data_IF_624601309124
#
_entry.id   IF_624601309124
#
_cell.length_a   1.000
_cell.length_b   1.000
_cell.length_c   1.000
_cell.angle_alpha   90.00
_cell.angle_beta   90.00
_cell.angle_gamma   90.00
#
_symmetry.space_group_name_H-M   'P 1'
#
loop_
_entity.id
_entity.type
_entity.pdbx_description
1 polymer ?
#
# COMPACT_ATOMS: atom_id res chain seq x y z
N UNK A 1 -8.53 -92.16 60.26
CA UNK A 1 -7.44 -91.43 60.34
C UNK A 1 -7.89 -89.96 58.70
N UNK A 2 -8.73 -89.51 58.86
CA UNK A 2 -9.08 -88.53 57.85
C UNK A 2 -8.51 -87.33 57.55
N UNK A 3 -7.90 -87.18 56.52
CA UNK A 3 -6.92 -86.39 55.50
C UNK A 3 -8.15 -85.97 54.92
N UNK A 4 -8.61 -84.50 55.72
CA UNK A 4 -8.78 -83.22 55.12
C UNK A 4 -8.12 -82.62 53.46
N UNK A 5 -8.73 -83.16 52.71
CA UNK A 5 -8.16 -82.68 51.50
C UNK A 5 -8.79 -80.47 51.56
N UNK A 6 -8.07 -80.32 51.47
CA UNK A 6 -7.97 -78.85 51.58
C UNK A 6 -8.27 -78.02 49.67
N UNK A 7 -8.97 -77.64 49.35
CA UNK A 7 -9.59 -77.44 48.27
C UNK A 7 -8.23 -76.12 47.90
N UNK A 8 -7.64 -76.38 46.58
CA UNK A 8 -7.17 -75.65 45.81
C UNK A 8 -7.59 -74.48 45.02
N UNK A 9 -7.86 -73.38 45.64
CA UNK A 9 -8.64 -72.50 44.72
C UNK A 9 -7.85 -71.68 43.50
N UNK A 10 -8.54 -71.63 42.63
CA UNK A 10 -8.16 -72.10 41.45
C UNK A 10 -8.17 -69.87 41.22
N UNK A 11 -6.75 -69.74 41.31
CA UNK A 11 -6.66 -68.54 40.94
C UNK A 11 -6.64 -68.00 39.48
N UNK A 12 -6.15 -68.73 38.65
CA UNK A 12 -6.86 -68.91 37.18
C UNK A 12 -7.84 -68.04 36.92
N UNK A 13 -9.29 -68.41 37.22
CA UNK A 13 -10.55 -67.37 36.64
C UNK A 13 -10.65 -66.28 37.44
N UNK A 14 -9.75 -65.73 38.75
CA UNK A 14 -10.29 -64.40 38.98
C UNK A 14 -9.07 -63.43 38.12
N UNK A 15 -7.64 -64.37 37.74
CA UNK A 15 -6.77 -63.38 37.18
C UNK A 15 -7.68 -63.54 35.83
N UNK A 16 -7.90 -64.10 35.00
CA UNK A 16 -8.40 -63.85 34.03
C UNK A 16 -9.82 -62.90 33.76
N UNK A 17 -10.32 -63.15 34.88
CA UNK A 17 -11.56 -61.99 35.08
C UNK A 17 -11.07 -60.02 35.11
N UNK A 18 -10.32 -60.24 36.28
CA UNK A 18 -9.79 -59.17 36.39
C UNK A 18 -8.69 -58.51 34.42
N UNK A 19 -8.05 -59.45 33.58
CA UNK A 19 -7.49 -58.91 32.28
C UNK A 19 -8.56 -58.58 31.66
N UNK A 20 -10.35 -59.21 31.95
CA UNK A 20 -11.11 -59.04 30.81
C UNK A 20 -11.51 -57.69 31.48
N UNK A 21 -11.93 -57.58 32.86
CA UNK A 21 -12.58 -56.20 33.49
C UNK A 21 -11.46 -54.59 33.02
N UNK A 22 -10.34 -55.22 33.14
CA UNK A 22 -9.08 -53.77 32.49
C UNK A 22 -9.21 -53.85 31.37
N UNK A 23 -9.27 -54.68 30.16
CA UNK A 23 -9.82 -54.30 29.15
C UNK A 23 -10.57 -54.28 28.12
N UNK A 24 -11.77 -54.68 28.92
CA UNK A 24 -13.25 -53.64 29.16
C UNK A 24 -13.15 -52.26 29.01
N UNK A 25 -12.91 -52.05 30.48
CA UNK A 25 -12.74 -50.40 30.45
C UNK A 25 -11.70 -49.67 29.95
N UNK A 26 -10.55 -50.03 29.48
CA UNK A 26 -9.47 -49.50 28.29
C UNK A 26 -10.93 -49.51 26.86
N UNK A 27 -11.24 -50.65 27.02
CA UNK A 27 -12.13 -50.17 25.61
C UNK A 27 -13.35 -49.28 25.56
N UNK A 28 -14.14 -49.44 26.87
CA UNK A 28 -15.16 -48.29 26.54
C UNK A 28 -14.50 -47.12 26.82
N UNK A 29 -13.49 -46.82 27.73
CA UNK A 29 -12.50 -45.14 27.46
C UNK A 29 -12.22 -44.77 26.50
N UNK A 30 -11.69 -45.67 25.49
CA UNK A 30 -11.32 -45.66 23.99
C UNK A 30 -12.37 -45.25 23.23
N UNK A 31 -13.47 -46.23 23.26
CA UNK A 31 -14.25 -46.01 22.66
C UNK A 31 -15.26 -44.59 22.61
N UNK A 32 -15.75 -44.23 23.78
CA UNK A 32 -16.04 -43.30 24.80
C UNK A 32 -15.37 -41.58 23.75
N UNK A 33 -13.50 -42.18 24.22
CA UNK A 33 -13.13 -40.81 23.75
C UNK A 33 -13.25 -40.61 21.80
N UNK A 34 -13.48 -41.57 21.16
CA UNK A 34 -13.70 -42.18 20.24
C UNK A 34 -14.91 -41.24 19.47
N UNK A 35 -15.96 -41.30 20.51
CA UNK A 35 -17.30 -40.61 19.83
C UNK A 35 -17.05 -39.23 20.09
N UNK A 36 -16.16 -38.68 20.92
CA UNK A 36 -15.95 -37.29 21.30
C UNK A 36 -15.14 -36.45 20.52
N UNK A 37 -14.36 -36.64 19.84
CA UNK A 37 -12.72 -36.36 19.10
C UNK A 37 -12.80 -37.15 17.78
N UNK A 38 -12.35 -36.26 16.69
CA UNK A 38 -12.26 -36.52 15.29
C UNK A 38 -10.57 -36.07 15.16
N UNK A 39 -10.02 -37.47 15.08
CA UNK A 39 -8.08 -37.43 14.77
C UNK A 39 -7.91 -37.60 13.60
N UNK A 40 -6.90 -36.93 12.97
CA UNK A 40 -6.18 -36.39 12.02
C UNK A 40 -4.35 -36.56 11.73
N UNK A 41 -3.46 -37.40 11.51
CA UNK A 41 -2.45 -37.38 11.58
C UNK A 41 -1.56 -36.72 10.12
N UNK A 42 -2.15 -36.41 9.23
CA UNK A 42 -2.15 -35.67 8.43
C UNK A 42 -2.66 -33.93 8.06
N UNK A 43 -1.49 -33.56 9.16
CA UNK A 43 -1.79 -32.18 9.51
C UNK A 43 -0.45 -31.84 9.37
N UNK A 44 -0.28 -30.17 9.43
CA UNK A 44 1.43 -29.75 8.99
C UNK A 44 0.99 -28.11 9.97
N UNK A 45 2.35 -27.88 10.82
CA UNK A 45 2.37 -26.54 10.86
C UNK A 45 2.49 -25.58 9.38
N UNK A 46 1.74 -24.17 9.54
CA UNK A 46 1.75 -23.46 8.11
C UNK A 46 1.89 -22.18 8.73
N UNK A 47 2.37 -21.66 7.66
CA UNK A 47 2.72 -19.78 8.31
C UNK A 47 2.66 -19.01 6.99
N UNK A 48 2.32 -17.84 6.63
CA UNK A 48 2.09 -16.92 6.21
C UNK A 48 4.21 -16.34 5.52
N UNK A 49 3.96 -17.28 4.08
CA UNK A 49 5.42 -16.84 3.22
C UNK A 49 5.11 -15.88 2.45
N UNK A 50 6.04 -14.46 2.45
CA UNK A 50 5.98 -13.20 2.28
C UNK A 50 7.57 -13.28 1.12
N UNK A 51 6.90 -13.64 -0.19
CA UNK A 51 7.97 -13.29 -1.07
C UNK A 51 8.66 -11.83 -1.25
N UNK A 52 9.55 -11.44 -1.50
CA UNK A 52 10.14 -10.46 -1.53
C UNK A 52 10.87 -10.41 -3.26
N UNK A 53 10.36 -9.42 -3.71
CA UNK A 53 10.35 -9.80 -5.59
C UNK A 53 11.14 -7.60 -5.82
N UNK A 54 11.63 -8.02 -6.90
CA UNK A 54 12.60 -7.00 -6.72
C UNK A 54 11.55 -6.17 -8.34
N UNK A 55 11.65 -4.84 -8.05
CA UNK A 55 11.08 -4.13 -8.22
C UNK A 55 11.57 -3.10 -9.66
N UNK A 56 13.06 -2.94 -9.87
CA UNK A 56 14.01 -2.68 -10.80
C UNK A 56 14.68 -3.48 -11.00
N UNK A 57 14.73 -3.62 -12.43
CA UNK A 57 16.27 -4.01 -13.52
C UNK A 57 17.34 -3.24 -12.89
N UNK A 58 18.71 -4.41 -12.52
CA UNK A 58 20.06 -3.81 -12.53
C UNK A 58 20.64 -4.97 -11.66
N UNK A 59 21.95 -4.83 -11.56
CA UNK A 59 23.12 -5.26 -10.95
C UNK A 59 23.00 -5.55 -9.52
N UNK A 60 22.91 -6.70 -8.76
CA UNK A 60 23.56 -6.40 -7.34
C UNK A 60 24.26 -6.20 -6.83
N UNK A 61 24.39 -5.46 -5.90
CA UNK A 61 25.53 -4.39 -5.26
C UNK A 61 26.07 -5.17 -4.04
N UNK A 62 25.24 -5.23 -3.09
CA UNK A 62 25.19 -5.76 -1.77
C UNK A 62 23.79 -6.11 -0.98
N UNK A 63 24.09 -7.81 -0.58
CA UNK A 63 23.01 -8.34 0.29
C UNK A 63 23.52 -8.49 1.16
N UNK A 64 22.65 -7.37 2.61
CA UNK A 64 22.90 -7.09 3.97
C UNK A 64 21.94 -8.25 4.94
N UNK A 65 21.76 -9.50 4.15
CA UNK A 65 21.03 -9.90 5.53
C UNK A 65 21.89 -11.68 5.62
N UNK A 66 21.47 -12.02 5.96
CA UNK A 66 21.79 -13.51 6.63
C UNK A 66 20.90 -14.31 6.54
N UNK A 67 20.69 -15.66 5.84
CA UNK A 67 19.42 -16.75 5.72
C UNK A 67 19.49 -17.52 7.09
N UNK A 68 18.37 -17.72 7.61
CA UNK A 68 17.64 -18.08 8.72
C UNK A 68 17.78 -17.24 9.73
N UNK A 69 17.95 -16.30 9.75
CA UNK A 69 18.07 -15.13 10.72
C UNK A 69 16.86 -15.01 10.42
N UNK A 70 16.71 -13.89 12.06
CA UNK A 70 15.42 -13.01 12.00
C UNK A 70 15.90 -11.21 11.72
N UNK A 71 14.30 -11.47 10.73
CA UNK A 71 14.94 -9.98 9.86
C UNK A 71 13.39 -8.71 10.87
N UNK A 72 13.62 -7.74 10.58
CA UNK A 72 12.41 -6.65 11.20
C UNK A 72 11.55 -5.75 9.78
N UNK A 73 10.71 -6.26 9.72
CA UNK A 73 10.19 -4.93 8.98
C UNK A 73 10.94 -3.63 8.35
N UNK A 74 11.35 -3.19 7.50
CA UNK A 74 12.38 -2.15 7.21
C UNK A 74 13.59 -2.42 7.07
N UNK A 75 14.05 -3.11 7.31
CA UNK A 75 15.85 -3.99 7.60
C UNK A 75 15.56 -3.87 5.74
N UNK A 76 17.41 -3.25 5.56
CA UNK A 76 17.66 -3.63 3.97
C UNK A 76 18.32 -4.31 4.10
N UNK A 77 17.58 -5.66 2.80
CA UNK A 77 17.90 -6.88 2.44
C UNK A 77 19.22 -7.03 1.36
N UNK A 78 18.48 -6.16 0.23
CA UNK A 78 19.86 -6.07 -0.96
C UNK A 78 19.36 -4.36 -1.15
N UNK A 79 20.94 -4.37 -1.73
CA UNK A 79 20.85 -2.77 -2.78
C UNK A 79 21.39 -3.45 -4.41
N UNK A 80 20.35 -2.45 -5.12
CA UNK A 80 20.23 -2.90 -6.87
C UNK A 80 21.80 -0.92 -7.47
N UNK A 81 22.41 -1.59 -7.95
CA UNK A 81 23.28 -0.20 -8.75
C UNK A 81 22.59 0.93 -9.32
N UNK A 82 22.49 2.03 -8.58
CA UNK A 82 21.34 2.91 -8.79
C UNK A 82 22.20 3.96 -9.44
N UNK A 83 23.20 4.11 -9.96
CA UNK A 83 24.07 4.97 -10.34
C UNK A 83 23.41 5.87 -11.44
N UNK A 84 22.49 4.97 -12.56
CA UNK A 84 22.07 5.31 -13.56
C UNK A 84 20.34 6.06 -12.81
N UNK A 85 20.11 5.93 -11.90
CA UNK A 85 18.90 6.41 -11.72
C UNK A 85 19.27 7.69 -11.06
N UNK A 86 20.08 7.71 -9.87
CA UNK A 86 20.46 8.65 -9.46
C UNK A 86 21.29 10.42 -10.21
N UNK A 87 21.46 9.58 -11.43
CA UNK A 87 21.78 11.09 -12.42
C UNK A 87 20.33 11.31 -13.27
N UNK A 88 19.35 9.94 -13.63
CA UNK A 88 17.82 10.92 -13.20
C UNK A 88 17.35 11.64 -12.50
N UNK A 89 17.24 11.68 -11.27
CA UNK A 89 16.77 12.48 -10.43
C UNK A 89 17.44 13.83 -10.38
N UNK A 90 19.09 13.88 -10.18
CA UNK A 90 19.84 15.08 -10.67
C UNK A 90 19.26 16.05 -11.84
N UNK A 91 18.63 14.98 -13.12
CA UNK A 91 18.24 15.70 -14.14
C UNK A 91 16.71 16.42 -13.62
N UNK A 92 15.78 15.59 -13.16
CA UNK A 92 14.43 16.12 -12.55
C UNK A 92 14.78 17.08 -11.81
N UNK A 93 15.94 17.40 -10.89
CA UNK A 93 16.35 18.35 -9.90
C UNK A 93 16.48 19.50 -11.04
N UNK A 94 17.08 19.40 -11.79
CA UNK A 94 17.93 20.73 -12.79
C UNK A 94 16.72 21.22 -13.43
N UNK A 95 15.61 20.35 -13.74
CA UNK A 95 14.85 20.75 -14.33
C UNK A 95 13.62 21.25 -13.93
N UNK A 96 13.52 21.49 -12.75
CA UNK A 96 12.66 21.46 -11.77
C UNK A 96 13.26 23.36 -11.41
N UNK A 97 13.98 23.22 -10.97
CA UNK A 97 14.89 24.51 -10.71
C UNK A 97 14.96 25.64 -11.81
N UNK A 98 14.98 25.04 -13.16
CA UNK A 98 14.54 25.69 -14.40
C UNK A 98 13.14 26.23 -14.21
N UNK A 99 12.27 25.34 -14.26
CA UNK A 99 11.01 25.76 -14.23
C UNK A 99 10.79 27.03 -12.93
N UNK A 100 11.37 26.47 -11.95
CA UNK A 100 11.15 27.64 -10.52
C UNK A 100 11.66 29.09 -11.47
N UNK A 101 12.88 29.20 -11.78
CA UNK A 101 13.50 30.21 -12.61
C UNK A 101 12.28 30.66 -13.38
N UNK A 102 11.74 29.75 -14.20
CA UNK A 102 10.58 30.84 -15.27
C UNK A 102 9.59 31.34 -14.09
N UNK A 103 9.04 30.97 -13.51
CA UNK A 103 8.21 31.36 -12.38
C UNK A 103 8.54 33.09 -11.95
N UNK A 104 10.35 33.00 -11.61
CA UNK A 104 10.43 34.27 -11.21
C UNK A 104 10.73 35.45 -12.47
N UNK A 105 11.31 34.84 -13.52
CA UNK A 105 10.72 35.85 -14.94
C UNK A 105 9.35 36.22 -15.03
N UNK A 106 8.47 35.61 -15.16
CA UNK A 106 7.32 35.86 -15.09
C UNK A 106 6.27 36.96 -14.04
N UNK A 107 6.98 36.78 -12.99
CA UNK A 107 7.10 37.77 -11.93
C UNK A 107 7.39 39.08 -12.15
N UNK A 108 8.51 38.84 -12.80
CA UNK A 108 9.40 40.34 -13.29
C UNK A 108 8.62 40.99 -14.50
N UNK A 109 8.07 39.98 -15.32
CA UNK A 109 7.26 40.87 -16.56
C UNK A 109 6.15 41.20 -15.87
N UNK A 110 5.19 40.75 -15.17
CA UNK A 110 4.34 41.45 -13.88
C UNK A 110 4.46 42.64 -13.31
N UNK A 111 5.82 42.82 -12.80
CA UNK A 111 6.10 43.96 -12.10
C UNK A 111 6.54 44.88 -13.67
N UNK A 112 7.01 44.59 -14.60
CA UNK A 112 7.20 45.27 -15.83
C UNK A 112 5.69 45.85 -16.31
N UNK A 113 5.06 44.99 -16.69
CA UNK A 113 3.30 45.45 -16.93
C UNK A 113 3.10 46.23 -15.91
N UNK A 114 3.00 46.17 -14.35
CA UNK A 114 2.56 47.28 -13.26
C UNK A 114 2.94 48.32 -13.80
N UNK A 115 4.66 48.74 -13.87
CA UNK A 115 5.11 49.93 -13.96
C UNK A 115 4.60 50.68 -15.14
N UNK A 116 4.43 50.13 -16.39
CA UNK A 116 3.51 50.61 -17.46
C UNK A 116 2.23 50.95 -16.88
N UNK A 117 1.37 50.18 -16.45
CA UNK A 117 0.10 50.43 -16.50
C UNK A 117 0.21 51.93 -15.19
N UNK A 118 0.90 51.88 -14.38
CA UNK A 118 1.16 53.22 -13.56
C UNK A 118 1.36 54.70 -14.02
N UNK A 119 2.40 54.13 -15.06
CA UNK A 119 2.69 55.38 -16.03
C UNK A 119 1.54 56.01 -17.22
N UNK A 120 0.76 54.76 -17.64
CA UNK A 120 -0.46 55.22 -18.61
C UNK A 120 -1.69 55.61 -17.65
N UNK A 121 -1.71 55.89 -15.90
CA UNK A 121 -2.92 55.69 -15.61
C UNK A 121 -2.37 57.29 -14.93
N UNK A 122 -0.92 57.54 -14.31
CA UNK A 122 -0.77 59.21 -14.38
C UNK A 122 -0.77 59.89 -15.53
N UNK A 123 -0.85 59.59 -16.85
CA UNK A 123 -1.22 60.48 -18.04
C UNK A 123 -2.44 60.47 -17.87
N UNK A 124 -3.62 59.09 -18.08
CA UNK A 124 -5.01 59.87 -17.77
C UNK A 124 -5.34 60.91 -16.65
N UNK A 125 -4.76 60.57 -15.37
CA UNK A 125 -5.13 61.86 -14.46
C UNK A 125 -4.82 62.97 -14.80
N UNK A 126 -3.82 63.43 -15.60
CA UNK A 126 -3.07 64.87 -16.35
C UNK A 126 -4.00 65.01 -17.05
N UNK A 127 -4.71 63.99 -18.21
CA UNK A 127 -5.74 64.36 -19.27
C UNK A 127 -7.15 64.62 -18.14
N UNK A 128 -6.99 63.97 -17.28
CA UNK A 128 -8.34 64.61 -16.51
C UNK A 128 -8.35 65.71 -16.02
N UNK A 129 -7.09 65.97 -15.46
CA UNK A 129 -7.07 67.65 -14.98
C UNK A 129 -7.00 68.61 -16.11
N UNK A 130 -6.37 68.07 -17.50
CA UNK A 130 -6.95 69.27 -18.48
C UNK A 130 -8.22 69.29 -19.08
N UNK A 131 -9.03 68.16 -19.24
CA UNK A 131 -10.73 68.54 -19.08
C UNK A 131 -10.83 69.04 -17.73
N UNK A 132 -10.81 69.06 -16.99
CA UNK A 132 -11.15 70.09 -15.73
C UNK A 132 -11.61 71.10 -16.09
N UNK A 133 -9.79 71.56 -16.26
CA UNK A 133 -9.63 73.25 -16.60
C UNK A 133 -10.04 73.57 -18.13
N UNK A 134 -10.14 72.95 -19.07
CA UNK A 134 -10.69 73.86 -20.21
C UNK A 134 -12.23 73.79 -20.11
N UNK A 135 -13.42 72.58 -19.39
CA UNK A 135 -14.38 72.88 -19.08
C UNK A 135 -15.07 74.26 -17.91
N UNK A 136 -13.69 74.59 -17.39
CA UNK A 136 -13.78 75.70 -16.49
C UNK A 136 -13.39 77.23 -17.41
N UNK A 137 -12.84 76.85 -18.43
CA UNK A 137 -12.31 77.80 -19.22
C UNK A 137 -13.65 78.06 -19.91
N UNK A 138 -14.39 76.69 -20.63
CA UNK A 138 -15.68 77.05 -21.58
C UNK A 138 -16.42 77.73 -20.94
N UNK A 139 -16.49 77.24 -19.76
CA UNK A 139 -18.11 77.83 -19.13
C UNK A 139 -17.82 79.02 -18.43
N UNK A 140 -16.77 79.87 -18.02
CA UNK A 140 -16.63 81.12 -18.33
C UNK A 140 -16.70 81.88 -19.65
N UNK A 141 -16.14 81.80 -20.64
CA UNK A 141 -16.50 82.05 -22.06
C UNK A 141 -17.95 81.91 -22.63
N UNK A 142 -18.42 80.75 -21.90
CA UNK A 142 -19.83 80.94 -22.23
C UNK A 142 -20.92 81.89 -22.03
N UNK A 143 -20.27 82.17 -20.09
CA UNK A 143 -20.78 83.42 -19.98
C UNK A 143 -20.89 84.70 -20.37
N UNK A 144 -19.63 85.33 -20.74
CA UNK A 144 -19.08 86.15 -21.25
C UNK A 144 -19.46 86.46 -23.05
N UNK A 145 -19.63 85.66 -23.41
CA UNK A 145 -20.42 85.35 -25.08
C UNK A 145 -22.09 85.81 -24.79
N UNK A 146 -22.63 85.32 -23.79
CA UNK A 146 -23.88 85.89 -23.83
C UNK A 146 -24.16 87.26 -23.52
N UNK A 147 -23.21 87.80 -22.63
CA UNK A 147 -22.77 89.03 -22.04
C UNK A 147 -22.76 90.03 -23.02
N UNK A 148 -22.31 89.47 -24.23
CA UNK A 148 -21.55 90.10 -25.52
C UNK A 148 -19.84 90.56 -25.23
N UNK A 149 -19.06 90.38 -24.25
CA UNK A 149 -18.11 90.50 -23.97
C UNK A 149 -16.87 90.24 -24.82
N UNK A 150 -16.96 89.09 -25.33
CA UNK A 150 -16.37 88.33 -26.09
C UNK A 150 -16.71 88.18 -27.76
N UNK A 151 -15.91 88.02 -28.76
CA UNK A 151 -15.79 87.30 -29.99
C UNK A 151 -16.20 86.15 -29.98
N UNK A 152 -17.23 86.20 -30.99
CA UNK A 152 -17.23 84.42 -31.12
C UNK A 152 -16.38 83.61 -31.51
N UNK A 153 -15.64 84.01 -32.35
CA UNK A 153 -13.75 83.44 -32.60
C UNK A 153 -12.88 82.97 -31.07
N UNK A 154 -13.39 83.53 -30.21
CA UNK A 154 -12.32 83.23 -28.87
C UNK A 154 -13.45 82.55 -28.11
N UNK A 155 -15.09 82.49 -28.47
CA UNK A 155 -15.61 81.22 -27.71
C UNK A 155 -15.91 79.92 -28.91
N UNK A 156 -15.75 79.61 -29.79
CA UNK A 156 -15.69 78.57 -30.45
C UNK A 156 -14.39 78.23 -30.65
N UNK A 157 -12.85 79.22 -29.92
CA UNK A 157 -11.58 78.62 -29.59
C UNK A 157 -11.82 77.56 -28.09
N UNK A 158 -12.39 78.00 -26.85
CA UNK A 158 -12.52 77.94 -25.97
C UNK A 158 -13.32 76.39 -26.00
N UNK A 159 -13.83 76.73 -27.20
CA UNK A 159 -14.90 75.29 -27.63
C UNK A 159 -14.16 74.32 -28.21
N UNK A 160 -13.54 74.40 -29.07
CA UNK A 160 -12.66 73.43 -29.96
C UNK A 160 -11.29 72.96 -28.70
N UNK A 161 -11.12 73.42 -27.68
CA UNK A 161 -9.54 73.17 -26.91
C UNK A 161 -10.83 72.15 -25.58
N UNK A 162 -11.69 72.37 -25.34
CA UNK A 162 -12.62 71.76 -24.11
C UNK A 162 -12.77 70.14 -25.48
N UNK A 163 -13.78 69.79 -26.45
CA UNK A 163 -13.33 69.20 -27.75
C UNK A 163 -12.08 67.98 -27.94
N UNK A 164 -11.23 69.02 -27.53
CA UNK A 164 -9.58 68.38 -27.93
C UNK A 164 -9.07 67.46 -26.51
N UNK A 165 -9.65 68.20 -25.54
CA UNK A 165 -8.93 67.73 -23.92
C UNK A 165 -9.98 66.41 -23.90
N UNK A 166 -11.62 66.35 -24.12
CA UNK A 166 -12.47 65.28 -23.52
C UNK A 166 -11.67 64.15 -24.97
N UNK A 167 -11.35 64.52 -26.26
CA UNK A 167 -10.63 64.03 -27.37
C UNK A 167 -9.45 62.96 -26.60
N UNK A 168 -8.88 63.80 -25.70
CA UNK A 168 -7.19 63.47 -24.85
C UNK A 168 -7.55 62.36 -23.71
N UNK A 169 -8.57 62.93 -23.03
CA UNK A 169 -8.84 62.08 -21.62
C UNK A 169 -9.50 60.48 -22.59
N UNK A 170 -10.42 60.02 -23.75
CA UNK A 170 -10.60 59.32 -23.94
C UNK A 170 -9.31 58.24 -24.47
N UNK A 171 -8.38 59.14 -25.05
CA UNK A 171 -7.36 57.97 -25.41
C UNK A 171 -6.47 57.98 -24.04
N UNK A 172 -6.60 58.52 -23.02
CA UNK A 172 -5.77 58.31 -21.66
C UNK A 172 -6.70 57.13 -21.26
N UNK A 173 -7.86 57.07 -21.22
CA UNK A 173 -8.69 55.85 -20.84
C UNK A 173 -8.46 54.28 -21.39
N UNK A 174 -8.55 54.61 -22.84
CA UNK A 174 -8.15 53.86 -23.86
C UNK A 174 -6.82 52.73 -23.76
N UNK A 175 -5.57 53.64 -23.14
CA UNK A 175 -4.21 53.29 -23.01
C UNK A 175 -4.42 52.96 -21.90
N UNK A 176 -5.24 53.55 -20.57
CA UNK A 176 -4.63 53.00 -19.20
C UNK A 176 -5.72 51.48 -18.93
N UNK A 177 -6.51 51.10 -19.88
CA UNK A 177 -7.58 50.09 -20.03
C UNK A 177 -6.45 48.92 -20.49
N UNK A 178 -5.77 49.40 -21.63
CA UNK A 178 -5.03 48.65 -22.29
C UNK A 178 -3.94 48.33 -21.86
N UNK A 179 -3.58 48.77 -20.88
CA UNK A 179 -2.42 48.48 -19.85
C UNK A 179 -2.64 47.67 -19.00
N UNK A 180 -3.86 47.84 -18.47
CA UNK A 180 -4.51 46.88 -17.23
C UNK A 180 -3.92 45.32 -17.74
N UNK A 181 -4.99 45.15 -19.23
CA UNK A 181 -5.26 44.16 -19.43
C UNK A 181 -3.96 43.44 -20.12
N UNK A 182 -2.80 44.15 -20.00
CA UNK A 182 -1.39 43.49 -19.92
C UNK A 182 -1.11 42.65 -18.85
N UNK A 183 -1.44 44.10 -17.49
CA UNK A 183 -0.72 43.25 -16.41
C UNK A 183 -1.74 41.70 -16.10
N UNK A 184 -2.87 41.77 -16.79
CA UNK A 184 -4.01 40.46 -16.23
C UNK A 184 -3.20 39.30 -17.17
N UNK A 185 -2.60 39.72 -18.07
CA UNK A 185 -2.53 38.77 -18.99
C UNK A 185 -1.36 38.25 -18.59
N UNK A 186 0.13 39.08 -18.23
CA UNK A 186 0.94 38.75 -17.48
C UNK A 186 0.89 37.97 -16.23
N UNK A 187 0.28 38.29 -15.53
CA UNK A 187 -0.63 37.43 -14.09
C UNK A 187 -0.82 35.75 -14.14
N UNK A 188 -1.62 35.68 -15.44
CA UNK A 188 -2.35 34.81 -15.74
C UNK A 188 -0.93 33.74 -16.77
N UNK A 189 0.01 34.37 -16.70
CA UNK A 189 1.31 33.89 -17.02
C UNK A 189 2.22 33.09 -16.04
N UNK A 190 2.16 33.93 -14.55
CA UNK A 190 2.89 33.05 -13.71
C UNK A 190 1.86 31.95 -13.53
N UNK A 191 0.55 31.55 -13.60
CA UNK A 191 -0.17 30.26 -13.08
C UNK A 191 0.39 29.30 -13.91
N UNK A 192 0.61 29.60 -15.38
CA UNK A 192 0.75 28.69 -16.42
C UNK A 192 2.33 27.87 -16.28
N UNK A 193 3.24 29.30 -15.48
CA UNK A 193 4.79 29.09 -14.97
C UNK A 193 4.34 27.96 -13.88
N UNK A 194 3.71 28.08 -13.08
CA UNK A 194 3.68 27.20 -11.83
C UNK A 194 2.81 26.07 -11.79
N UNK A 195 2.00 26.13 -12.77
CA UNK A 195 1.77 24.19 -13.51
C UNK A 195 3.00 23.81 -13.74
N UNK A 196 3.93 24.21 -14.98
CA UNK A 196 4.75 24.07 -14.99
C UNK A 196 5.85 23.27 -14.16
N UNK A 197 6.28 24.53 -13.33
CA UNK A 197 6.77 23.70 -11.85
C UNK A 197 6.19 22.48 -11.27
N UNK A 198 4.54 22.66 -11.16
CA UNK A 198 3.83 21.26 -10.16
C UNK A 198 3.98 20.09 -10.87
N UNK A 199 4.56 19.88 -12.88
CA UNK A 199 4.40 18.93 -13.65
C UNK A 199 6.13 18.73 -13.15
N UNK A 200 7.49 19.46 -13.18
CA UNK A 200 8.41 19.14 -12.63
C UNK A 200 8.74 18.46 -11.28
N UNK A 201 8.02 18.77 -10.77
CA UNK A 201 7.93 18.03 -9.10
C UNK A 201 7.34 17.18 -9.29
N UNK A 202 6.21 16.68 -9.84
CA UNK A 202 5.88 15.27 -9.99
C UNK A 202 7.24 14.76 -10.89
N UNK A 203 7.52 14.93 -12.25
CA UNK A 203 8.97 13.98 -12.38
C UNK A 203 9.85 13.60 -11.61
N UNK A 204 9.87 14.75 -10.51
CA UNK A 204 11.10 14.49 -9.34
C UNK A 204 10.90 13.54 -8.44
N UNK A 205 9.82 13.49 -8.20
CA UNK A 205 8.92 12.44 -7.27
C UNK A 205 8.93 11.13 -8.10
N UNK A 206 8.70 11.37 -9.30
CA UNK A 206 8.63 9.55 -9.51
C UNK A 206 10.46 9.45 -9.39
N UNK A 207 11.12 10.00 -9.87
CA UNK A 207 12.49 9.48 -10.27
C UNK A 207 13.18 9.54 -8.73
N UNK A 208 12.84 10.17 -7.23
CA UNK A 208 12.94 9.74 -6.11
C UNK A 208 12.31 8.61 -5.99
N UNK A 209 11.32 7.75 -6.24
CA UNK A 209 9.96 6.74 -6.24
C UNK A 209 11.29 5.61 -6.95
N UNK A 210 11.51 5.47 -8.02
CA UNK A 210 12.59 4.54 -8.74
C UNK A 210 13.66 4.50 -8.09
N UNK A 211 14.36 5.59 -7.69
CA UNK A 211 15.60 5.99 -6.65
C UNK A 211 15.33 4.46 -5.71
N UNK A 212 14.28 5.11 -4.86
CA UNK A 212 13.91 4.02 -3.51
C UNK A 212 13.74 2.17 -4.05
N UNK A 213 13.02 1.97 -5.11
CA UNK A 213 13.05 0.92 -5.20
C UNK A 213 14.47 0.36 -5.65
N UNK A 214 15.94 0.55 -5.40
CA UNK A 214 16.89 0.34 -5.59
C UNK A 214 17.77 -0.33 -4.32
N UNK A 215 16.68 0.48 -3.22
CA UNK A 215 17.09 -0.57 -1.74
C UNK A 215 15.76 -1.48 -1.69
N UNK A 216 15.98 -2.56 -1.47
CA UNK A 216 14.83 -3.78 -1.29
C UNK A 216 15.27 -3.81 0.33
N UNK A 217 14.02 -2.77 0.76
CA UNK A 217 13.72 -3.85 2.48
C UNK A 217 12.62 -4.72 3.16
N UNK A 218 12.76 -5.29 4.28
CA UNK A 218 11.74 -6.43 4.22
C UNK A 218 10.44 -5.68 4.22
N UNK A 219 9.18 -6.08 3.99
CA UNK A 219 7.82 -5.89 4.16
C UNK A 219 7.52 -5.99 5.33
N UNK A 220 7.53 -7.16 6.59
CA UNK A 220 7.24 -7.95 7.67
C UNK A 220 8.40 -8.25 8.43
N UNK A 221 8.28 -8.57 9.55
CA UNK A 221 8.59 -9.10 10.54
C UNK A 221 8.71 -10.60 10.28
N UNK A 222 10.36 -11.54 10.61
CA UNK A 222 9.95 -12.45 9.91
C UNK A 222 11.10 -13.31 10.14
N UNK A 223 11.56 -14.58 9.60
CA UNK A 223 12.62 -15.35 9.27
C UNK A 223 13.15 -15.43 8.03
N UNK A 224 14.29 -14.57 7.51
CA UNK A 224 14.78 -14.89 6.02
C UNK A 224 14.75 -15.92 5.51
N UNK A 225 14.37 -16.78 4.41
CA UNK A 225 15.16 -18.25 3.91
C UNK A 225 16.37 -18.16 3.09
N UNK A 226 16.32 -18.89 2.31
CA UNK A 226 17.50 -19.14 1.25
C UNK A 226 17.50 -17.76 0.20
N UNK A 227 18.65 -17.59 -0.01
CA UNK A 227 18.65 -16.06 -1.25
C UNK A 227 18.49 -16.69 -2.29
N UNK A 228 18.27 -16.30 -3.30
CA UNK A 228 18.09 -16.95 -4.98
C UNK A 228 18.98 -16.17 -5.71
N UNK A 229 19.93 -14.80 -4.96
CA UNK A 229 20.56 -14.16 -6.24
C UNK A 229 21.88 -13.59 -5.16
N UNK A 230 22.99 -13.95 -6.13
CA UNK A 230 24.37 -13.25 -5.41
C UNK A 230 24.50 -11.67 -5.89
N UNK A 231 25.40 -11.38 -5.12
CA UNK A 231 26.21 -10.23 -5.23
C UNK A 231 27.10 -9.94 -6.61
N UNK A 232 26.57 -8.63 -7.69
CA UNK A 232 26.76 -9.25 -8.88
C UNK A 232 26.15 -9.67 -10.06
N UNK A 233 24.92 -10.38 -9.51
CA UNK A 233 24.29 -10.76 -10.60
C UNK A 233 23.17 -9.42 -10.88
N UNK A 234 22.83 -10.00 -12.47
CA UNK A 234 22.02 -9.28 -12.84
C UNK A 234 20.38 -9.53 -12.51
N UNK A 235 19.49 -8.94 -12.01
CA UNK A 235 18.08 -9.24 -11.83
C UNK A 235 16.84 -8.09 -12.05
N UNK A 236 15.91 -8.74 -12.94
CA UNK A 236 14.88 -7.96 -13.83
C UNK A 236 13.81 -7.97 -12.36
N UNK A 237 12.73 -6.91 -12.90
CA UNK A 237 11.65 -6.53 -12.25
C UNK A 237 11.03 -7.62 -12.15
N UNK A 238 10.48 -8.33 -10.97
CA UNK A 238 9.42 -8.98 -10.53
C UNK A 238 10.38 -10.65 -10.02
N UNK A 239 11.22 -10.86 -10.03
CA UNK A 239 12.63 -11.82 -9.51
C UNK A 239 12.49 -11.92 -8.21
N UNK A 240 12.00 -13.05 -7.86
CA UNK A 240 12.35 -13.09 -6.81
C UNK A 240 13.77 -13.09 -5.59
N UNK A 241 13.78 -12.44 -4.63
CA UNK A 241 15.13 -12.64 -4.10
C UNK A 241 15.33 -13.81 -2.58
N UNK A 242 14.19 -13.56 -2.20
CA UNK A 242 14.12 -14.43 -0.74
C UNK A 242 12.56 -14.88 -0.72
N UNK A 243 12.44 -15.45 0.19
CA UNK A 243 10.78 -15.48 0.90
C UNK A 243 11.00 -14.79 2.60
N UNK A 244 10.43 -14.34 2.99
CA UNK A 244 10.44 -14.27 4.53
C UNK A 244 8.85 -15.22 5.22
N UNK A 245 9.42 -15.67 5.95
CA UNK A 245 8.37 -16.75 6.58
C UNK A 245 8.12 -15.82 8.04
N UNK A 246 7.11 -15.01 8.05
CA UNK A 246 6.45 -14.14 9.32
C UNK A 246 6.25 -15.14 10.83
N UNK A 247 6.77 -14.47 11.66
CA UNK A 247 6.75 -14.70 13.21
C UNK A 247 5.29 -15.17 13.48
N UNK A 248 4.53 -14.21 12.98
CA UNK A 248 2.92 -13.66 13.73
C UNK A 248 1.92 -14.48 13.29
N UNK A 249 1.76 -15.13 12.41
CA UNK A 249 0.79 -16.03 12.07
C UNK A 249 1.22 -17.48 11.54
N UNK A 250 1.39 -17.99 12.73
CA UNK A 250 1.68 -19.94 13.08
C UNK A 250 -0.26 -20.59 13.13
N UNK A 251 -0.30 -21.51 12.08
CA UNK A 251 -1.77 -22.19 12.13
C UNK A 251 -1.00 -23.31 11.84
N UNK A 252 -2.14 -24.36 11.96
CA UNK A 252 -1.81 -25.56 11.24
C UNK A 252 -3.68 -25.96 10.14
N UNK A 253 -2.83 -26.80 9.21
CA UNK A 253 -3.42 -27.38 8.24
C UNK A 253 -3.80 -28.48 8.59
N UNK A 254 -4.70 -29.15 8.81
CA UNK A 254 -5.20 -30.39 9.17
C UNK A 254 -6.15 -30.86 8.04
N UNK A 255 -5.85 -31.89 7.01
CA UNK A 255 -6.70 -33.07 6.15
C UNK A 255 -7.49 -33.89 6.92
N UNK A 256 -8.78 -33.63 7.01
CA UNK A 256 -9.77 -34.66 7.38
C UNK A 256 -10.35 -35.51 6.70
N UNK A 257 -11.21 -35.95 6.74
CA UNK A 257 -11.10 -37.02 6.05
C UNK A 257 -13.27 -36.85 5.62
N UNK A 258 -13.73 -36.49 4.33
CA UNK A 258 -14.87 -35.40 4.06
C UNK A 258 -15.98 -36.59 4.93
N UNK A 259 -15.86 -37.94 5.59
CA UNK A 259 -16.99 -38.45 6.43
C UNK A 259 -16.67 -37.95 8.35
N UNK A 260 -16.11 -36.92 8.35
CA UNK A 260 -15.13 -36.79 9.74
C UNK A 260 -15.80 -35.26 9.82
N UNK A 261 -16.20 -34.73 8.57
CA UNK A 261 -16.99 -33.18 9.05
C UNK A 261 -18.27 -33.04 9.00
N UNK A 262 -19.02 -34.19 9.59
CA UNK A 262 -20.41 -33.63 9.83
C UNK A 262 -20.71 -33.37 10.79
N UNK A 263 -19.98 -33.33 12.24
CA UNK A 263 -19.97 -33.28 13.37
C UNK A 263 -18.52 -32.13 13.54
N UNK A 264 -17.90 -31.66 12.78
CA UNK A 264 -17.24 -30.24 12.99
C UNK A 264 -17.79 -28.96 12.49
N UNK A 265 -17.53 -28.13 13.66
CA UNK A 265 -17.93 -26.95 13.17
C UNK A 265 -16.99 -25.59 13.08
N UNK A 266 -16.88 -24.40 12.93
CA UNK A 266 -15.80 -23.38 13.01
C UNK A 266 -16.02 -23.24 14.25
N UNK A 267 -14.95 -23.00 15.34
CA UNK A 267 -14.93 -22.46 16.42
C UNK A 267 -14.92 -23.79 17.79
N UNK A 268 -15.00 -25.16 16.95
CA UNK A 268 -14.38 -25.93 17.80
C UNK A 268 -13.12 -26.32 18.30
N UNK A 269 -12.88 -26.65 19.53
CA UNK A 269 -11.46 -26.78 20.30
C UNK A 269 -10.90 -27.69 19.67
N UNK A 270 -9.58 -27.44 19.45
CA UNK A 270 -8.62 -28.49 18.90
C UNK A 270 -7.35 -28.47 19.80
N UNK A 271 -6.93 -30.14 19.92
CA UNK A 271 -5.77 -29.84 20.76
C UNK A 271 -4.55 -30.45 19.14
N UNK A 272 -3.65 -29.65 19.72
CA UNK A 272 -2.35 -29.75 18.45
C UNK A 272 -1.43 -30.70 19.13
N UNK A 273 -0.67 -31.47 18.47
CA UNK A 273 0.51 -32.43 18.93
C UNK A 273 1.42 -32.00 18.07
N UNK A 274 2.63 -31.07 18.19
CA UNK A 274 3.59 -31.11 16.69
C UNK A 274 4.68 -32.27 16.65
N UNK A 275 5.25 -32.91 16.04
CA UNK A 275 6.26 -34.31 16.21
C UNK A 275 6.94 -34.09 16.65
N UNK A 276 8.00 -32.80 16.24
CA UNK A 276 9.25 -32.43 16.78
C UNK A 276 9.15 -32.02 17.96
N UNK A 277 8.20 -31.80 18.80
CA UNK A 277 7.45 -31.53 20.38
C UNK A 277 6.24 -32.24 21.06
N UNK A 278 6.36 -33.88 20.82
CA UNK A 278 5.56 -34.98 21.23
C UNK A 278 5.03 -34.41 22.61
N UNK A 279 5.68 -33.98 23.83
CA UNK A 279 5.35 -33.81 24.67
C UNK A 279 4.44 -32.45 24.91
N UNK A 280 4.59 -31.62 24.30
CA UNK A 280 3.78 -30.22 24.26
C UNK A 280 2.39 -30.39 23.81
N UNK A 281 1.28 -30.20 24.26
CA UNK A 281 0.31 -30.24 23.84
C UNK A 281 -0.21 -28.91 23.38
N UNK A 282 -0.82 -28.41 22.44
CA UNK A 282 -0.98 -26.74 22.06
C UNK A 282 -2.57 -27.01 21.80
N UNK A 283 -3.34 -25.88 22.53
CA UNK A 283 -4.40 -25.82 21.86
C UNK A 283 -4.76 -24.93 20.98
N UNK A 284 -5.69 -24.96 20.42
CA UNK A 284 -6.49 -24.10 19.05
C UNK A 284 -7.83 -24.02 18.81
N UNK A 285 -7.95 -23.37 17.74
CA UNK A 285 -9.78 -23.57 17.47
C UNK A 285 -9.71 -23.56 15.84
N UNK A 286 -10.93 -24.27 15.46
CA UNK A 286 -10.98 -24.33 13.94
C UNK A 286 -11.26 -23.09 13.63
N UNK A 287 -10.82 -22.29 12.47
CA UNK A 287 -10.90 -20.95 12.08
C UNK A 287 -11.70 -21.00 10.55
N UNK A 288 -11.12 -22.18 9.51
CA UNK A 288 -12.14 -22.26 8.52
C UNK A 288 -11.93 -23.50 7.87
N UNK A 289 -13.14 -24.21 7.06
CA UNK A 289 -12.62 -25.23 6.10
C UNK A 289 -12.49 -24.67 5.07
N UNK A 290 -11.51 -25.48 4.13
CA UNK A 290 -11.54 -24.89 2.72
C UNK A 290 -12.85 -25.59 1.97
N UNK A 291 -13.10 -24.52 0.89
CA UNK A 291 -13.73 -24.48 -0.31
C UNK A 291 -13.73 -25.45 -1.29
N UNK A 292 -12.78 -26.15 -1.05
CA UNK A 292 -12.85 -27.50 -1.81
C UNK A 292 -11.57 -28.49 -1.56
N UNK A 293 -12.35 -29.78 -2.02
CA UNK A 293 -10.85 -30.80 -1.84
C UNK A 293 -9.68 -30.74 -2.39
N UNK A 294 -8.40 -31.30 -1.63
CA UNK A 294 -7.05 -31.37 -1.66
C UNK A 294 -6.79 -31.48 -3.21
N UNK A 295 -7.83 -32.66 -3.72
CA UNK A 295 -8.08 -32.89 -4.80
C UNK A 295 -8.02 -32.25 -6.19
N UNK A 296 -8.87 -31.15 -5.93
CA UNK A 296 -9.38 -30.42 -7.07
C UNK A 296 -8.37 -29.14 -7.12
N UNK A 297 -7.37 -28.87 -6.11
CA UNK A 297 -6.74 -27.66 -6.22
C UNK A 297 -5.32 -28.80 -6.46
N UNK A 298 -5.10 -29.87 -6.91
CA UNK A 298 -4.06 -30.34 -7.32
C UNK A 298 -3.77 -30.12 -9.06
N UNK A 299 -2.36 -29.67 -9.08
CA UNK A 299 -1.79 -29.21 -10.53
C UNK A 299 -2.11 -30.79 -11.65
N UNK A 300 -2.31 -31.55 -10.94
CA UNK A 300 -3.08 -32.98 -11.82
C UNK A 300 -3.88 -33.86 -11.02
N UNK A 301 -5.38 -32.81 -11.10
CA UNK A 301 -6.36 -34.15 -10.66
C UNK A 301 -6.44 -35.50 -11.03
N UNK A 302 -6.40 -36.28 -9.84
CA UNK A 302 -6.76 -37.68 -10.07
C UNK A 302 -7.57 -38.32 -11.70
N UNK A 303 -7.39 -38.30 -12.84
CA UNK A 303 -8.28 -38.68 -14.07
C UNK A 303 -8.82 -40.19 -13.71
N UNK A 304 -9.88 -40.81 -13.78
CA UNK A 304 -10.05 -42.31 -14.13
C UNK A 304 -10.55 -42.14 -15.89
N UNK A 305 -9.11 -42.18 -16.03
CA UNK A 305 -9.17 -42.69 -17.58
C UNK A 305 -9.87 -43.85 -18.60
N UNK A 306 -9.70 -44.75 -17.46
CA UNK A 306 -10.52 -46.21 -17.73
C UNK A 306 -11.70 -46.69 -17.40
N UNK A 307 -12.41 -45.25 -17.36
CA UNK A 307 -13.98 -45.81 -17.42
C UNK A 307 -14.51 -46.45 -15.91
N UNK A 308 -14.07 -46.93 -15.09
CA UNK A 308 -14.37 -47.36 -13.47
C UNK A 308 -14.38 -46.30 -12.90
N UNK A 309 -15.36 -45.70 -12.26
CA UNK A 309 -15.36 -44.65 -10.80
C UNK A 309 -15.19 -45.39 -9.67
N UNK A 310 -13.87 -44.99 -9.64
CA UNK A 310 -14.05 -46.10 -7.91
C UNK A 310 -14.22 -44.88 -7.05
N UNK A 311 -15.12 -44.72 -5.92
CA UNK A 311 -14.99 -44.34 -4.99
C UNK A 311 -13.95 -43.96 -3.82
N UNK A 312 -13.43 -42.81 -3.88
CA UNK A 312 -12.31 -42.51 -2.93
C UNK A 312 -12.11 -41.35 -2.01
N UNK A 313 -12.77 -41.52 -0.77
CA UNK A 313 -12.71 -40.64 0.21
C UNK A 313 -11.50 -39.89 0.46
N UNK A 314 -12.54 -38.59 0.01
CA UNK A 314 -11.29 -37.16 -0.08
C UNK A 314 -11.31 -36.40 1.18
N UNK A 315 -10.12 -35.80 0.86
CA UNK A 315 -9.75 -34.95 2.61
C UNK A 315 -10.34 -33.30 1.77
N UNK A 316 -10.51 -32.65 3.13
CA UNK A 316 -10.95 -31.68 2.98
C UNK A 316 -9.93 -30.49 4.25
N UNK A 317 -9.38 -29.80 4.15
CA UNK A 317 -7.98 -29.28 4.77
C UNK A 317 -9.17 -28.28 5.32
N UNK A 318 -9.09 -28.26 6.42
CA UNK A 318 -9.20 -27.28 8.01
C UNK A 318 -8.04 -26.39 8.75
N UNK A 319 -8.19 -25.02 8.87
CA UNK A 319 -7.53 -24.61 8.75
C UNK A 319 -7.35 -23.54 10.59
N UNK A 320 -6.91 -24.37 11.28
CA UNK A 320 -6.64 -23.79 12.83
C UNK A 320 -5.84 -22.96 13.25
N UNK A 321 -6.15 -22.03 14.50
CA UNK A 321 -5.51 -20.94 14.62
C UNK A 321 -4.92 -21.64 16.05
N UNK A 322 -4.03 -21.69 16.21
CA UNK A 322 -3.13 -21.82 17.68
C UNK A 322 -3.27 -20.81 18.82
N UNK A 323 -3.58 -21.08 19.76
CA UNK A 323 -3.90 -20.59 20.96
C UNK A 323 -2.14 -20.64 21.85
N UNK A 324 -1.84 -19.71 22.77
CA UNK A 324 -0.94 -19.92 24.24
C UNK A 324 0.48 -20.45 23.39
N UNK A 325 0.89 -19.73 21.93
CA UNK A 325 2.10 -20.50 21.57
C UNK A 325 3.08 -19.85 22.26
N UNK A 326 3.25 -18.86 23.10
CA UNK A 326 4.33 -17.88 23.14
C UNK A 326 5.53 -18.32 23.87
N UNK A 327 5.70 -19.77 24.56
CA UNK A 327 6.63 -20.36 24.83
C UNK A 327 7.62 -21.48 23.44
N UNK A 328 6.61 -21.67 22.76
CA UNK A 328 6.89 -22.46 21.42
C UNK A 328 6.80 -21.70 19.86
N UNK A 329 6.44 -20.29 20.02
CA UNK A 329 5.89 -19.92 18.67
C UNK A 329 7.27 -20.13 18.10
N UNK A 330 8.60 -19.18 18.47
CA UNK A 330 10.08 -19.33 17.83
C UNK A 330 10.29 -20.53 17.39
N UNK A 331 10.00 -22.10 17.95
CA UNK A 331 10.20 -23.11 17.57
C UNK A 331 9.78 -23.77 16.09
N UNK A 332 8.63 -23.67 16.11
CA UNK A 332 7.55 -23.80 15.09
C UNK A 332 8.19 -23.68 13.72
N UNK A 333 7.85 -24.45 12.73
CA UNK A 333 8.18 -24.41 11.56
C UNK A 333 7.39 -24.99 10.46
N UNK A 334 7.34 -24.08 9.24
CA UNK A 334 6.45 -24.57 8.53
C UNK A 334 6.56 -25.65 7.68
N UNK A 335 5.83 -26.42 7.43
CA UNK A 335 6.05 -28.25 7.13
C UNK A 335 6.10 -29.07 8.39
N UNK A 336 6.46 -28.81 9.51
CA UNK A 336 6.47 -29.88 10.56
C UNK A 336 5.39 -30.19 10.81
N UNK A 337 5.47 -31.58 10.83
CA UNK A 337 4.20 -32.47 10.83
C UNK A 337 3.33 -32.36 12.16
N UNK A 338 2.30 -32.85 11.98
CA UNK A 338 1.14 -32.50 13.41
C UNK A 338 0.34 -33.95 13.60
N UNK A 339 -0.37 -33.87 14.54
CA UNK A 339 -1.18 -34.48 15.16
C UNK A 339 -2.27 -33.80 15.56
N UNK A 340 -4.19 -33.82 15.07
CA UNK A 340 -4.63 -32.99 15.05
C UNK A 340 -5.38 -33.82 16.06
N UNK A 341 -6.41 -33.68 17.30
CA UNK A 341 -7.70 -33.96 17.59
C UNK A 341 -8.65 -32.88 17.75
N UNK A 342 -9.80 -32.65 17.53
CA UNK A 342 -10.82 -31.83 17.48
C UNK A 342 -12.01 -32.45 18.30
N UNK A 343 -12.29 -31.75 19.32
CA UNK A 343 -13.48 -32.04 20.39
C UNK A 343 -14.94 -31.54 19.34
N UNK A 344 -15.32 -32.76 19.05
CA UNK A 344 -17.00 -33.19 18.77
C UNK A 344 -17.97 -32.76 19.54
N UNK A 345 -18.92 -32.10 19.53
CA UNK A 345 -20.15 -32.10 20.91
C UNK A 345 -21.08 -33.66 20.29
#
# INVERSE_FOLDING_TARGET
MNEIIKPKMKIFPFILMGLITVGLFFGITKYIYALHHEDTDDAQVDNDINPVLVRMTGYVNEIRFVENIKIHKGDTLVTIDNRDVQIKVKQAEAALENSTAAVSVAESNVNSAMANYETAKASFEAAKIRVWKSTQDFNRFQNLINDKAITQQQFDGAKAEKESADAQLSVGSRQQSAALALVESAKKQISVSKAGVAQRKADLDLANLQLSYATIISPVDGIATKKNVQVGQLVNMGSPILAIVSDTNVYVTANFKETQLENMAIGNNVQVIVDAFPKTKIDGTIISFSAATGAKFSLLPPDNATGNFVKVVQRIPVKIALKNINSTKNKLRPGMSAKVSVKIN
#
